data_IF_237283916948
#
_entry.id   IF_237283916948
#
_cell.length_a   1.000
_cell.length_b   1.000
_cell.length_c   1.000
_cell.angle_alpha   90.00
_cell.angle_beta   90.00
_cell.angle_gamma   90.00
#
_symmetry.space_group_name_H-M   'P 1'
#
loop_
_entity.id
_entity.type
_entity.pdbx_description
1 polymer ?
#
# COMPACT_ATOMS: atom_id res chain seq x y z
N UNK A 1 -16.47 7.97 -5.93
CA UNK A 1 -15.95 8.83 -6.29
C UNK A 1 -16.25 9.02 -8.00
N UNK A 2 -17.26 8.37 -8.47
CA UNK A 2 -17.51 8.32 -10.13
C UNK A 2 -18.67 9.68 -10.14
N UNK A 3 -19.11 10.08 -9.17
CA UNK A 3 -20.12 11.48 -9.60
C UNK A 3 -21.20 10.73 -9.23
N UNK A 4 -21.50 9.40 -9.34
CA UNK A 4 -23.27 8.83 -8.74
C UNK A 4 -23.36 9.37 -7.02
N UNK A 5 -24.57 9.04 -6.85
CA UNK A 5 -25.27 9.62 -5.69
C UNK A 5 -25.33 8.41 -5.20
N UNK A 6 -25.53 7.59 -3.85
CA UNK A 6 -25.96 6.41 -3.07
C UNK A 6 -26.44 6.95 -2.29
N UNK A 7 -27.92 6.39 -2.31
CA UNK A 7 -28.78 6.51 -0.95
C UNK A 7 -28.64 5.25 0.01
N UNK A 8 -28.74 5.24 1.49
CA UNK A 8 -28.80 4.30 2.28
C UNK A 8 -29.92 4.84 3.09
N UNK A 9 -30.49 3.67 3.17
CA UNK A 9 -31.89 3.90 4.05
C UNK A 9 -31.66 3.37 5.40
N UNK A 10 -31.00 2.41 5.94
CA UNK A 10 -30.76 2.49 7.18
C UNK A 10 -29.72 1.91 7.76
N UNK A 11 -28.85 1.90 9.06
CA UNK A 11 -27.89 1.28 9.19
C UNK A 11 -27.27 0.15 8.85
N UNK A 12 -26.11 -0.07 8.39
CA UNK A 12 -25.66 -0.57 7.53
C UNK A 12 -25.21 -1.93 8.63
N UNK A 13 -24.98 -2.80 8.27
CA UNK A 13 -25.02 -4.23 8.84
C UNK A 13 -24.35 -5.32 8.42
N UNK A 14 -24.13 -5.67 6.88
CA UNK A 14 -23.86 -5.99 6.05
C UNK A 14 -22.87 -5.97 4.92
N UNK A 15 -21.50 -5.98 4.86
CA UNK A 15 -21.21 -5.48 3.87
C UNK A 15 -20.15 -6.27 3.08
N UNK A 16 -20.44 -5.97 1.58
CA UNK A 16 -19.10 -6.42 0.85
C UNK A 16 -18.08 -5.40 0.28
N UNK A 17 -16.77 -5.76 0.65
CA UNK A 17 -15.48 -5.28 0.14
C UNK A 17 -14.76 -5.93 -1.06
N UNK A 18 -14.00 -5.00 -1.92
CA UNK A 18 -13.77 -5.25 -2.90
C UNK A 18 -12.13 -4.42 -3.85
N UNK A 19 -11.18 -4.87 -3.40
CA UNK A 19 -10.17 -3.90 -3.79
C UNK A 19 -9.16 -4.42 -2.71
N UNK A 20 -8.12 -3.56 -2.47
CA UNK A 20 -6.72 -3.87 -2.41
C UNK A 20 -6.89 -3.61 -0.25
N UNK A 21 -7.71 -3.31 0.15
CA UNK A 21 -7.61 -3.45 1.81
C UNK A 21 -7.62 -2.11 2.51
N UNK A 22 -7.95 -0.85 1.65
CA UNK A 22 -8.23 0.22 2.37
C UNK A 22 -9.64 0.54 2.82
N UNK A 23 -10.59 -0.04 2.78
CA UNK A 23 -11.53 -0.45 3.17
C UNK A 23 -11.73 -1.16 4.41
N UNK A 24 -10.96 -2.64 4.10
CA UNK A 24 -10.97 -2.85 5.17
C UNK A 24 -10.42 -2.66 7.00
N UNK A 25 -9.57 -1.70 6.30
CA UNK A 25 -8.64 -1.29 7.12
C UNK A 25 -9.46 -0.14 8.16
N UNK A 26 -10.21 0.97 6.78
CA UNK A 26 -10.63 2.07 7.43
C UNK A 26 -11.94 1.32 8.42
N UNK A 27 -12.41 0.34 7.74
CA UNK A 27 -13.60 0.12 8.95
C UNK A 27 -13.25 -0.93 9.85
N UNK A 28 -11.34 -1.13 10.23
CA UNK A 28 -11.01 -1.86 11.58
C UNK A 28 -10.90 -0.51 12.49
N UNK A 29 -10.56 0.63 11.88
CA UNK A 29 -10.75 1.53 12.51
C UNK A 29 -11.06 2.52 12.93
N UNK A 30 -12.48 2.49 12.55
CA UNK A 30 -13.82 3.04 12.93
C UNK A 30 -14.64 1.98 13.89
N UNK A 31 -13.76 0.83 13.89
CA UNK A 31 -14.79 -0.26 14.89
C UNK A 31 -15.39 -0.68 14.32
N UNK A 32 -15.85 -0.65 13.05
CA UNK A 32 -17.42 -1.30 12.42
C UNK A 32 -16.66 -2.47 11.42
N UNK A 33 -15.33 -3.48 11.36
CA UNK A 33 -14.71 -4.38 10.80
C UNK A 33 -15.91 -5.73 10.86
N UNK A 34 -16.44 -5.81 11.72
CA UNK A 34 -17.48 -6.83 12.05
C UNK A 34 -18.63 -6.93 11.41
N UNK A 35 -18.83 -6.04 10.47
CA UNK A 35 -19.80 -5.47 9.20
C UNK A 35 -19.44 -6.33 8.12
N UNK A 36 -18.37 -6.47 7.83
CA UNK A 36 -17.85 -7.43 6.66
C UNK A 36 -18.39 -9.16 6.42
N UNK A 37 -19.18 -9.11 5.49
CA UNK A 37 -19.88 -10.13 5.25
C UNK A 37 -19.19 -10.93 4.14
N UNK A 38 -18.07 -10.54 3.49
CA UNK A 38 -17.25 -11.11 2.27
C UNK A 38 -16.31 -10.22 1.80
N UNK A 39 -15.37 -10.71 1.17
CA UNK A 39 -14.63 -9.84 0.49
C UNK A 39 -13.81 -10.36 -0.66
N UNK A 40 -13.25 -9.21 -1.35
CA UNK A 40 -12.66 -9.56 -3.04
C UNK A 40 -11.54 -8.89 -3.09
N UNK A 41 -10.53 -9.10 -4.23
CA UNK A 41 -9.17 -8.32 -4.34
C UNK A 41 -8.03 -9.29 -3.76
N UNK A 42 -7.24 -8.39 -3.54
CA UNK A 42 -5.42 -8.81 -3.42
C UNK A 42 -6.02 -9.52 -1.49
N UNK A 43 -6.52 -9.03 -0.68
CA UNK A 43 -6.86 -9.99 0.37
C UNK A 43 -6.89 -11.57 0.21
N UNK A 44 -7.73 -12.04 -0.55
CA UNK A 44 -7.95 -12.96 -0.76
C UNK A 44 -7.11 -14.19 -1.21
N UNK A 45 -5.23 -13.19 -2.26
CA UNK A 45 -4.44 -14.61 -2.46
C UNK A 45 -3.42 -14.49 -1.92
N UNK A 46 -3.26 -13.48 -0.77
CA UNK A 46 -2.22 -13.78 0.36
C UNK A 46 -1.71 -15.47 0.70
N UNK A 47 -2.42 -15.93 0.31
CA UNK A 47 -1.75 -17.33 0.88
C UNK A 47 -1.28 -17.96 2.45
N UNK A 48 -1.80 -17.56 3.21
CA UNK A 48 -1.06 -17.76 4.40
C UNK A 48 0.09 -16.55 5.43
N UNK A 49 -0.01 -15.61 4.66
CA UNK A 49 0.97 -14.83 4.97
C UNK A 49 0.12 -13.51 5.48
N UNK A 50 0.41 -12.93 6.99
CA UNK A 50 -0.41 -11.56 7.70
C UNK A 50 0.42 -10.75 7.06
N UNK A 51 -0.93 -9.82 7.10
CA UNK A 51 -0.72 -8.10 6.83
C UNK A 51 -2.24 -7.49 7.77
N UNK A 52 -1.50 -6.01 7.41
CA UNK A 52 -2.25 -5.14 8.11
C UNK A 52 -3.93 -5.67 8.17
N UNK A 53 -4.65 -5.23 6.81
CA UNK A 53 -6.15 -6.23 7.31
C UNK A 53 -6.45 -7.21 7.46
N UNK A 54 -5.37 -8.26 7.75
CA UNK A 54 -5.70 -9.53 8.09
C UNK A 54 -5.34 -10.23 9.60
N UNK A 55 -4.15 -9.17 9.73
CA UNK A 55 -3.97 -8.93 11.42
C UNK A 55 -5.06 -8.11 12.44
N UNK A 56 -5.47 -7.09 11.66
CA UNK A 56 -6.73 -6.18 13.05
C UNK A 56 -7.60 -6.52 12.46
N UNK A 57 -8.22 -7.39 11.83
CA UNK A 57 -9.22 -8.27 11.15
C UNK A 57 -9.19 -9.15 10.82
N UNK A 58 -8.70 -10.38 11.74
CA UNK A 58 -8.86 -11.73 11.83
C UNK A 58 -9.74 -12.10 11.14
N UNK A 59 -11.14 -11.87 11.60
CA UNK A 59 -12.28 -12.71 10.56
C UNK A 59 -12.04 -12.85 9.46
N UNK A 60 -11.65 -11.68 8.38
CA UNK A 60 -11.43 -11.85 7.27
C UNK A 60 -10.63 -13.07 6.65
N UNK A 61 -10.34 -13.94 7.24
CA UNK A 61 -9.11 -14.67 6.88
C UNK A 61 -10.44 -15.86 6.89
N UNK A 62 -11.32 -16.06 7.50
CA UNK A 62 -12.83 -16.84 7.11
C UNK A 62 -13.95 -16.40 6.56
N UNK A 63 -14.10 -15.29 5.96
CA UNK A 63 -14.70 -14.94 5.13
C UNK A 63 -14.54 -15.62 3.55
N UNK A 64 -15.88 -15.47 3.04
CA UNK A 64 -16.08 -15.96 1.55
C UNK A 64 -15.31 -15.19 0.51
N UNK A 65 -13.96 -15.63 0.11
CA UNK A 65 -13.75 -15.20 -1.09
C UNK A 65 -14.62 -14.77 -2.24
N UNK A 66 -14.56 -13.40 -2.75
CA UNK A 66 -15.27 -13.63 -3.82
C UNK A 66 -14.49 -13.32 -5.66
N UNK A 67 -13.13 -13.65 -5.22
CA UNK A 67 -12.60 -13.53 -6.28
C UNK A 67 -11.63 -11.76 -6.52
N UNK A 68 -10.93 -11.82 -7.80
CA UNK A 68 -10.08 -10.28 -7.88
C UNK A 68 -10.56 -9.94 -8.70
N UNK A 69 -10.54 -8.71 -8.72
CA UNK A 69 -10.07 -6.78 -9.68
C UNK A 69 -11.77 -7.52 -10.33
N UNK A 70 -11.77 -7.75 -12.31
CA UNK A 70 -12.68 -7.40 -12.64
C UNK A 70 -13.37 -9.41 -12.68
N UNK A 71 -12.31 -10.16 -11.90
CA UNK A 71 -12.94 -11.04 -12.06
C UNK A 71 -13.96 -11.74 -11.13
N UNK A 72 -14.39 -10.59 -9.99
CA UNK A 72 -15.22 -10.33 -9.27
C UNK A 72 -16.08 -11.29 -9.15
N UNK A 73 -16.64 -12.17 -8.44
CA UNK A 73 -17.84 -12.98 -8.60
C UNK A 73 -19.06 -12.64 -7.49
N UNK A 74 -19.71 -11.74 -9.02
CA UNK A 74 -20.68 -10.39 -8.21
C UNK A 74 -22.05 -11.21 -7.47
N UNK A 75 -22.65 -12.72 -8.59
CA UNK A 75 -23.17 -13.75 -7.85
C UNK A 75 -23.31 -14.08 -6.38
N UNK A 76 -21.64 -14.03 -6.48
CA UNK A 76 -21.44 -14.88 -5.18
C UNK A 76 -21.53 -13.70 -3.89
N UNK A 77 -21.60 -12.68 -4.21
CA UNK A 77 -21.70 -10.96 -3.34
C UNK A 77 -22.79 -10.87 -3.43
N UNK A 78 -24.07 -10.68 -4.14
CA UNK A 78 -25.23 -10.40 -4.06
C UNK A 78 -26.04 -11.88 -2.95
N UNK A 79 -25.46 -12.92 -2.89
CA UNK A 79 -26.08 -14.25 -2.31
C UNK A 79 -25.49 -13.68 -0.95
N UNK A 80 -25.04 -12.71 -1.05
CA UNK A 80 -24.32 -12.26 0.65
C UNK A 80 -25.49 -11.80 1.43
N UNK A 81 -26.61 -11.25 0.45
CA UNK A 81 -27.06 -10.28 0.98
C UNK A 81 -26.47 -8.75 1.87
N UNK A 82 -25.68 -7.92 0.96
CA UNK A 82 -25.17 -6.52 1.73
C UNK A 82 -26.29 -5.90 1.38
N UNK A 83 -26.09 -4.84 2.28
CA UNK A 83 -26.86 -4.18 2.37
C UNK A 83 -25.91 -2.75 1.49
N UNK A 84 -24.30 -2.80 1.50
CA UNK A 84 -23.99 -1.58 0.51
C UNK A 84 -22.47 -3.02 -0.15
N UNK A 85 -22.24 -2.29 -1.36
CA UNK A 85 -20.77 -3.08 -1.86
C UNK A 85 -20.08 -1.47 -1.92
N UNK A 86 -18.88 -1.91 -1.64
CA UNK A 86 -17.48 -1.23 -1.37
C UNK A 86 -16.72 -1.32 -2.20
N UNK A 87 -16.24 -0.71 -3.89
CA UNK A 87 -15.22 -1.40 -4.90
C UNK A 87 -14.19 0.10 -4.33
N UNK A 88 -13.17 -0.77 -3.89
CA UNK A 88 -11.38 0.03 -4.18
C UNK A 88 -11.56 -0.24 -5.83
N UNK A 89 -10.89 0.88 -6.80
CA UNK A 89 -11.09 0.50 -8.31
C UNK A 89 -9.05 0.88 -7.91
N UNK A 90 -8.73 0.60 -8.63
CA UNK A 90 -7.44 0.12 -9.16
C UNK A 90 -7.20 0.73 -10.71
N UNK A 91 -5.96 1.77 -10.26
CA UNK A 91 -5.47 2.55 -11.73
C UNK A 91 -4.10 2.11 -12.10
N UNK A 92 -3.61 1.66 -11.04
CA UNK A 92 -2.04 1.26 -11.11
C UNK A 92 -2.01 0.34 -12.31
N UNK A 93 -0.65 0.40 -12.77
CA UNK A 93 -0.51 -0.60 -14.42
C UNK A 93 -1.66 0.37 -15.70
N UNK A 94 -2.12 1.40 -16.02
CA UNK A 94 -2.79 2.26 -16.60
C UNK A 94 -3.09 1.01 -18.00
N UNK A 95 -4.16 1.13 -18.28
CA UNK A 95 -5.08 0.78 -19.48
C UNK A 95 -5.86 -0.48 -19.13
N UNK A 96 -5.70 -1.69 -19.13
CA UNK A 96 -6.53 -3.02 -18.93
C UNK A 96 -6.75 -3.04 -17.23
N UNK A 97 -6.42 -2.83 -16.59
CA UNK A 97 -6.74 -2.94 -15.32
C UNK A 97 -7.78 -1.98 -15.18
N UNK A 98 -8.14 -0.72 -15.55
CA UNK A 98 -8.85 0.32 -15.31
C UNK A 98 -10.16 -0.11 -16.24
N UNK A 99 -9.99 -0.82 -17.42
CA UNK A 99 -11.04 -1.03 -18.52
C UNK A 99 -12.04 -2.08 -17.60
N UNK A 100 -11.16 -3.08 -16.96
CA UNK A 100 -11.14 -4.23 -16.55
C UNK A 100 -12.34 -3.53 -15.11
N UNK A 101 -12.51 -2.65 -14.54
CA UNK A 101 -13.20 -1.97 -13.25
C UNK A 101 -14.24 -1.26 -13.84
N UNK A 102 -13.99 -0.42 -15.18
CA UNK A 102 -15.43 0.17 -15.46
C UNK A 102 -16.55 -1.14 -15.79
N UNK A 103 -16.12 -2.01 -16.52
CA UNK A 103 -16.79 -3.23 -16.89
C UNK A 103 -17.56 -4.11 -15.75
N UNK A 104 -16.21 -4.04 -14.38
CA UNK A 104 -16.77 -4.59 -13.68
C UNK A 104 -18.01 -3.75 -12.73
N UNK A 105 -18.26 -2.45 -12.42
CA UNK A 105 -18.73 -1.21 -12.66
C UNK A 105 -20.36 -1.75 -13.57
N UNK A 106 -19.87 -1.38 -14.82
CA UNK A 106 -21.06 -1.78 -15.74
C UNK A 106 -22.33 -3.05 -15.05
N UNK A 107 -21.47 -3.89 -15.04
CA UNK A 107 -21.97 -5.32 -14.50
C UNK A 107 -22.68 -5.46 -12.84
N UNK A 108 -22.32 -4.60 -12.69
CA UNK A 108 -23.02 -4.26 -10.45
C UNK A 108 -24.37 -3.58 -11.19
N UNK A 109 -24.39 -2.59 -12.28
CA UNK A 109 -25.33 -1.70 -12.59
C UNK A 109 -26.26 -2.39 -13.40
N UNK A 110 -25.87 -3.74 -14.27
CA UNK A 110 -27.13 -4.84 -14.84
C UNK A 110 -27.49 -5.55 -13.85
N UNK A 111 -26.71 -6.02 -13.01
CA UNK A 111 -27.12 -7.02 -12.10
C UNK A 111 -27.89 -6.98 -11.09
N UNK A 112 -28.20 -6.03 -10.93
CA UNK A 112 -29.29 -5.47 -9.11
C UNK A 112 -29.15 -4.41 -9.06
N UNK A 113 -30.73 -3.49 -9.24
CA UNK A 113 -31.36 -2.16 -9.17
C UNK A 113 -31.09 -1.83 -7.33
N UNK A 114 -31.16 -3.10 -6.44
CA UNK A 114 -31.28 -3.11 -4.98
C UNK A 114 -30.15 -3.18 -4.11
N UNK A 115 -29.51 -3.63 -4.39
CA UNK A 115 -28.31 -3.26 -3.31
C UNK A 115 -27.09 -1.89 -4.13
N UNK A 116 -27.17 -1.17 -2.95
CA UNK A 116 -26.23 0.43 -3.72
C UNK A 116 -24.76 -0.21 -3.08
N UNK A 117 -24.10 0.14 -4.30
CA UNK A 117 -22.56 0.21 -4.04
C UNK A 117 -21.84 1.49 -4.43
N UNK A 118 -20.39 1.53 -3.70
CA UNK A 118 -19.97 3.28 -3.56
C UNK A 118 -18.20 2.74 -4.22
N UNK A 119 -17.76 3.54 -5.06
CA UNK A 119 -16.67 3.15 -5.69
C UNK A 119 -15.70 4.11 -5.02
N UNK A 120 -14.81 3.40 -4.32
CA UNK A 120 -13.57 4.65 -3.86
C UNK A 120 -11.94 4.50 -4.95
N UNK A 121 -11.77 5.63 -5.37
CA UNK A 121 -10.64 5.46 -6.69
C UNK A 121 -9.28 5.64 -5.39
N UNK A 122 -8.38 4.88 -5.69
CA UNK A 122 -7.02 5.23 -5.37
C UNK A 122 -6.63 6.37 -6.22
N UNK A 123 -5.34 6.74 -5.23
CA UNK A 123 -4.61 8.39 -6.11
C UNK A 123 -4.06 8.16 -7.49
N UNK A 124 -3.54 6.73 -7.87
CA UNK A 124 -3.08 6.67 -9.06
C UNK A 124 -4.08 6.21 -9.85
N UNK A 125 -5.66 6.36 -9.81
CA UNK A 125 -6.25 6.27 -10.74
C UNK A 125 -6.82 8.07 -11.29
N UNK A 126 -5.74 9.30 -11.05
CA UNK A 126 -5.74 10.20 -10.95
C UNK A 126 -4.75 10.82 -12.18
N UNK A 127 -4.68 11.91 -13.04
CA UNK A 127 -3.23 12.27 -13.30
C UNK A 127 -2.25 12.81 -12.24
N UNK A 128 -2.60 13.93 -11.56
CA UNK A 128 -1.68 13.74 -10.30
C UNK A 128 -2.27 13.12 -9.34
N UNK A 129 -1.99 12.18 -8.96
CA UNK A 129 -1.66 11.27 -7.28
C UNK A 129 -1.84 12.67 -5.99
N UNK A 130 -2.55 12.59 -5.06
CA UNK A 130 -2.51 13.31 -4.27
C UNK A 130 -2.85 12.54 -2.45
N UNK A 131 -2.81 12.90 -1.90
CA UNK A 131 -2.48 12.01 -0.47
C UNK A 131 -4.25 12.56 -0.20
N UNK A 132 -4.85 14.09 -0.74
CA UNK A 132 -6.34 14.30 -0.45
C UNK A 132 -7.64 13.32 -0.80
N UNK A 133 -6.89 12.26 -1.85
CA UNK A 133 -7.67 11.59 -2.49
C UNK A 133 -8.17 10.14 -1.49
N UNK A 134 -7.04 10.21 -0.90
CA UNK A 134 -7.12 9.34 0.65
C UNK A 134 -8.15 9.92 1.96
N UNK A 135 -7.90 10.68 1.97
CA UNK A 135 -8.51 11.90 2.98
C UNK A 135 -10.04 11.88 2.79
N UNK A 136 -10.52 12.11 1.12
CA UNK A 136 -11.67 12.20 0.93
C UNK A 136 -11.98 10.90 0.51
N UNK A 137 -12.05 9.65 0.25
CA UNK A 137 -12.44 8.02 0.60
C UNK A 137 -12.42 7.55 2.72
N UNK A 138 -11.87 8.09 3.38
CA UNK A 138 -12.02 8.38 4.42
C UNK A 138 -13.10 8.95 5.03
N UNK A 139 -13.49 10.17 4.38
CA UNK A 139 -14.71 10.86 4.58
C UNK A 139 -15.67 10.11 3.96
N UNK A 140 -15.80 9.78 3.04
CA UNK A 140 -17.22 8.72 2.64
C UNK A 140 -17.11 7.82 3.63
N UNK A 141 -16.58 7.32 3.96
CA UNK A 141 -16.53 5.88 4.68
C UNK A 141 -17.11 6.47 6.32
N UNK A 142 -16.23 7.90 6.53
CA UNK A 142 -16.81 7.88 7.87
C UNK A 142 -18.45 8.47 7.58
N UNK A 143 -18.88 9.08 6.50
CA UNK A 143 -20.50 9.10 6.48
C UNK A 143 -21.07 7.99 6.47
N UNK A 144 -20.89 6.97 5.56
CA UNK A 144 -21.33 5.56 5.28
C UNK A 144 -21.60 4.98 6.74
N UNK A 145 -20.86 5.30 7.34
CA UNK A 145 -20.58 4.56 8.97
C UNK A 145 -20.94 5.19 10.17
N UNK A 146 -21.65 6.30 9.94
CA UNK A 146 -22.03 7.59 10.59
C UNK A 146 -20.63 7.69 12.14
N UNK A 147 -19.27 7.90 11.31
CA UNK A 147 -18.01 7.71 11.92
C UNK A 147 -17.87 9.11 11.60
N UNK A 148 -17.86 10.19 11.40
CA UNK A 148 -17.56 11.60 10.67
C UNK A 148 -16.22 11.99 11.80
N UNK A 149 -16.61 11.85 13.10
CA UNK A 149 -15.60 12.28 14.22
C UNK A 149 -14.28 11.44 13.89
N UNK A 150 -14.44 10.10 14.23
CA UNK A 150 -13.13 9.06 14.20
C UNK A 150 -12.59 9.55 12.36
N UNK A 151 -13.33 9.64 11.53
CA UNK A 151 -12.59 9.74 9.93
C UNK A 151 -11.47 11.45 10.16
N UNK A 152 -12.17 12.05 10.25
CA UNK A 152 -11.53 13.33 10.84
C UNK A 152 -9.78 13.41 11.46
N UNK A 153 -10.15 12.88 12.73
CA UNK A 153 -9.09 12.43 13.56
C UNK A 153 -8.32 11.25 12.97
N UNK A 154 -8.21 10.40 12.25
CA UNK A 154 -7.38 9.73 11.39
C UNK A 154 -7.16 10.59 10.02
N UNK A 155 -7.43 11.56 9.27
CA UNK A 155 -7.52 12.39 8.31
C UNK A 155 -6.12 13.06 8.98
N UNK A 156 -6.45 14.04 10.39
CA UNK A 156 -5.70 14.92 10.96
C UNK A 156 -3.98 14.08 11.29
N UNK A 157 -4.11 12.92 11.72
CA UNK A 157 -3.00 12.06 11.84
C UNK A 157 -2.07 11.86 10.69
N UNK A 158 -3.00 11.21 9.70
CA UNK A 158 -2.17 11.02 8.52
C UNK A 158 -1.70 12.61 7.51
N UNK A 159 -2.69 13.77 8.16
CA UNK A 159 -1.99 15.23 7.44
C UNK A 159 -0.61 15.60 8.01
N UNK A 160 -0.42 15.06 9.54
CA UNK A 160 0.69 15.33 10.34
C UNK A 160 1.62 14.58 10.20
N UNK A 161 1.72 13.61 10.04
CA UNK A 161 2.63 12.29 9.13
C UNK A 161 3.27 12.77 7.77
N UNK A 162 2.33 13.17 6.84
CA UNK A 162 3.02 13.74 5.66
C UNK A 162 3.76 14.76 5.71
N UNK A 163 2.79 16.08 6.82
CA UNK A 163 3.61 16.90 6.78
C UNK A 163 5.22 16.79 7.38
N UNK A 164 5.38 15.77 8.35
CA UNK A 164 6.45 15.62 8.86
C UNK A 164 7.82 14.96 8.11
N UNK A 165 6.94 14.69 6.87
CA UNK A 165 7.95 14.29 5.38
C UNK A 165 8.22 15.70 4.54
N UNK A 166 7.22 16.15 4.34
CA UNK A 166 7.16 17.48 3.60
C UNK A 166 7.96 18.73 4.12
N UNK A 167 7.92 18.67 5.25
CA UNK A 167 8.59 20.45 5.68
C UNK A 167 10.32 19.45 6.07
N UNK A 168 10.41 18.27 5.73
CA UNK A 168 12.03 18.14 5.81
C UNK A 168 12.58 17.67 4.57
N UNK A 169 11.77 17.57 3.66
CA UNK A 169 12.63 17.36 2.05
C UNK A 169 11.41 18.74 1.34
N UNK A 170 10.87 19.95 1.37
CA UNK A 170 10.69 20.52 0.50
C UNK A 170 11.70 21.50 -0.01
N UNK A 171 12.72 21.68 0.56
CA UNK A 171 13.72 22.76 0.11
C UNK A 171 15.01 21.81 -0.58
N UNK A 172 14.65 21.03 -0.93
CA UNK A 172 16.19 19.86 -1.67
C UNK A 172 15.93 20.19 -2.59
N UNK A 173 17.10 21.05 -3.64
CA UNK A 173 16.94 21.30 -4.71
C UNK A 173 17.41 20.12 -5.70
N UNK A 174 16.90 19.86 -6.99
CA UNK A 174 16.57 18.87 -7.91
C UNK A 174 18.17 18.50 -7.94
N UNK A 175 19.17 18.95 -8.14
CA UNK A 175 20.28 18.22 -8.47
C UNK A 175 21.22 17.73 -6.89
N UNK A 176 20.14 18.01 -6.22
CA UNK A 176 21.14 17.41 -4.61
C UNK A 176 20.28 16.53 -4.26
N UNK A 177 19.34 15.92 -5.20
CA UNK A 177 18.70 14.17 -4.90
C UNK A 177 19.27 13.59 -5.07
N UNK A 178 19.50 12.47 -4.50
CA UNK A 178 20.13 10.71 -4.72
C UNK A 178 19.40 10.39 -5.30
N UNK A 179 19.93 9.24 -6.32
CA UNK A 179 19.43 8.52 -7.12
C UNK A 179 18.89 7.33 -6.25
N UNK A 180 17.62 6.87 -6.73
CA UNK A 180 17.13 5.52 -5.95
C UNK A 180 16.09 4.56 -6.73
N UNK A 181 16.69 3.46 -6.80
CA UNK A 181 16.22 2.50 -7.34
C UNK A 181 15.33 1.83 -6.39
N UNK A 182 14.13 1.60 -6.80
CA UNK A 182 12.96 1.18 -6.11
C UNK A 182 12.65 -0.53 -6.69
N UNK A 183 12.91 -1.70 -6.09
CA UNK A 183 12.63 -3.08 -6.79
C UNK A 183 12.48 -3.92 -6.44
N UNK A 184 11.85 -5.29 -6.47
CA UNK A 184 11.78 -6.63 -6.24
C UNK A 184 12.68 -7.36 -6.29
N UNK A 185 13.22 -8.58 -5.73
CA UNK A 185 13.61 -9.17 -6.10
C UNK A 185 12.92 -10.58 -6.46
N UNK A 186 13.39 -11.20 -7.68
CA UNK A 186 12.93 -12.72 -8.26
C UNK A 186 13.35 -13.53 -7.74
N UNK A 187 13.89 -13.47 -6.95
CA UNK A 187 14.52 -15.09 -5.90
C UNK A 187 13.75 -15.86 -5.32
N UNK A 188 13.88 -16.81 -6.08
CA UNK A 188 12.84 -17.80 -5.31
C UNK A 188 11.34 -17.75 -5.68
N UNK A 189 10.90 -17.06 -6.65
CA UNK A 189 9.99 -16.94 -7.38
C UNK A 189 9.69 -17.62 -8.23
N UNK A 190 8.66 -18.04 -8.99
CA UNK A 190 8.38 -18.71 -10.49
C UNK A 190 8.38 -18.31 -11.67
N UNK A 191 8.50 -16.89 -11.29
CA UNK A 191 8.60 -15.77 -12.48
C UNK A 191 10.37 -15.76 -12.87
N UNK A 192 11.10 -16.35 -12.35
CA UNK A 192 12.79 -16.14 -12.37
C UNK A 192 13.90 -17.11 -11.28
N UNK A 193 14.70 -17.72 -11.98
CA UNK A 193 15.53 -18.47 -11.47
C UNK A 193 16.54 -17.97 -11.19
N UNK A 194 16.54 -17.38 -9.79
CA UNK A 194 17.39 -16.26 -9.34
C UNK A 194 18.38 -15.21 -10.46
N UNK A 195 18.23 -14.19 -10.19
CA UNK A 195 19.09 -13.29 -11.01
C UNK A 195 18.56 -12.05 -11.40
N UNK A 196 17.11 -12.03 -10.90
CA UNK A 196 16.50 -10.93 -11.96
C UNK A 196 16.19 -10.35 -11.27
N UNK A 197 15.19 -8.30 -11.20
CA UNK A 197 14.62 -7.83 -10.41
C UNK A 197 13.69 -7.11 -11.31
N UNK A 198 12.98 -6.88 -10.57
CA UNK A 198 12.05 -5.49 -11.20
C UNK A 198 11.79 -4.72 -10.90
N UNK A 199 12.34 -3.12 -11.75
CA UNK A 199 12.57 -2.09 -10.73
C UNK A 199 11.13 -1.67 -11.45
N UNK A 200 10.53 -0.33 -10.48
CA UNK A 200 9.45 -0.13 -10.49
C UNK A 200 9.20 1.63 -10.00
N UNK A 201 8.41 1.99 -11.15
CA UNK A 201 8.47 3.38 -11.29
C UNK A 201 7.30 4.12 -10.25
N UNK A 202 7.37 5.41 -10.38
CA UNK A 202 7.02 5.90 -9.19
C UNK A 202 5.02 6.10 -9.54
N UNK A 203 4.31 6.16 -8.62
CA UNK A 203 3.39 6.05 -8.52
C UNK A 203 2.24 4.42 -9.20
N UNK A 204 2.92 3.63 -9.36
CA UNK A 204 2.95 2.21 -9.20
C UNK A 204 3.21 1.40 -8.04
N UNK A 205 4.39 0.90 -7.35
CA UNK A 205 4.88 0.68 -6.22
C UNK A 205 6.59 1.59 -5.62
N UNK A 206 6.75 2.22 -6.72
CA UNK A 206 7.49 3.33 -6.38
C UNK A 206 7.70 4.00 -5.25
N UNK A 207 7.99 5.48 -4.99
CA UNK A 207 7.04 6.38 -3.93
C UNK A 207 5.67 6.77 -5.00
N UNK A 208 4.76 7.01 -3.34
CA UNK A 208 3.55 7.08 -4.01
C UNK A 208 3.42 8.56 -4.71
N UNK A 209 3.58 9.79 -3.63
CA UNK A 209 4.07 11.09 -3.87
C UNK A 209 5.19 11.50 -3.92
N UNK A 210 5.95 11.56 -4.92
CA UNK A 210 7.34 12.05 -5.07
C UNK A 210 7.84 13.38 -4.84
N UNK A 211 6.23 13.82 -5.39
CA UNK A 211 6.21 15.75 -4.88
C UNK A 211 6.31 16.13 -3.38
N UNK A 212 6.18 14.98 -2.98
CA UNK A 212 6.16 15.09 -1.24
C UNK A 212 7.44 14.64 -1.34
N UNK A 213 8.23 13.62 -1.14
CA UNK A 213 9.34 12.86 -0.32
C UNK A 213 10.55 13.33 -1.52
N UNK A 214 10.25 14.23 -2.09
CA UNK A 214 11.63 14.57 -3.21
C UNK A 214 12.67 13.63 -3.63
N UNK A 215 12.03 12.56 -3.91
CA UNK A 215 12.81 11.39 -4.13
C UNK A 215 13.15 11.19 -5.78
N UNK A 216 14.21 10.87 -6.16
CA UNK A 216 14.53 10.63 -7.52
C UNK A 216 14.54 9.41 -8.07
N UNK A 217 13.32 8.68 -8.37
CA UNK A 217 13.37 6.71 -8.76
C UNK A 217 13.95 7.23 -9.94
N UNK A 218 14.80 6.38 -10.32
CA UNK A 218 15.66 6.48 -11.48
C UNK A 218 14.65 5.21 -12.64
N UNK A 219 13.89 4.86 -12.29
CA UNK A 219 12.97 4.44 -13.12
C UNK A 219 11.90 5.63 -13.65
N UNK A 220 12.09 6.42 -14.36
CA UNK A 220 11.35 7.17 -14.88
C UNK A 220 10.29 6.98 -15.98
N UNK A 221 10.00 5.40 -15.93
CA UNK A 221 9.30 4.78 -17.33
C UNK A 221 7.52 5.00 -16.20
N UNK A 222 6.25 4.40 -16.87
CA UNK A 222 4.96 4.05 -16.56
C UNK A 222 4.87 2.61 -16.47
N UNK A 223 5.72 2.35 -16.26
CA UNK A 223 6.03 0.51 -16.52
C UNK A 223 7.17 -0.37 -15.64
N UNK A 224 6.94 -1.29 -14.82
CA UNK A 224 7.50 -2.15 -14.31
C UNK A 224 8.57 -2.58 -15.18
N UNK A 225 9.62 -2.59 -14.90
CA UNK A 225 11.10 -3.37 -15.76
C UNK A 225 11.64 -4.48 -15.07
N UNK A 226 11.93 -5.31 -15.80
CA UNK A 226 12.46 -6.67 -16.03
C UNK A 226 13.70 -6.46 -15.90
N UNK A 227 14.87 -7.02 -14.75
CA UNK A 227 15.97 -6.25 -15.09
C UNK A 227 17.08 -7.35 -14.48
N UNK A 228 18.20 -7.53 -15.27
CA UNK A 228 19.10 -8.56 -14.98
C UNK A 228 20.18 -7.81 -14.47
N UNK A 229 21.22 -8.95 -13.88
CA UNK A 229 22.11 -7.92 -12.65
C UNK A 229 23.19 -7.30 -13.59
N UNK A 230 23.55 -7.20 -14.81
CA UNK A 230 24.35 -6.22 -15.65
C UNK A 230 23.59 -5.07 -15.66
N UNK A 231 22.49 -5.12 -15.72
CA UNK A 231 21.71 -3.85 -16.24
C UNK A 231 21.68 -2.93 -15.00
N UNK A 232 21.00 -3.73 -13.78
CA UNK A 232 21.26 -3.22 -12.49
C UNK A 232 22.70 -2.78 -11.92
N UNK A 233 23.63 -3.18 -11.92
CA UNK A 233 25.26 -2.87 -11.80
C UNK A 233 25.22 -1.40 -12.82
N UNK A 234 24.71 -1.01 -14.21
CA UNK A 234 24.96 -0.54 -14.87
C UNK A 234 24.21 0.98 -14.38
N UNK A 235 23.19 0.70 -13.62
CA UNK A 235 22.17 2.02 -13.08
C UNK A 235 23.16 2.21 -11.96
N UNK A 236 23.56 1.87 -10.68
CA UNK A 236 24.15 2.13 -9.83
C UNK A 236 24.33 3.20 -8.91
N UNK A 237 22.56 2.71 -8.51
CA UNK A 237 22.22 3.63 -7.16
C UNK A 237 22.54 4.36 -6.29
N UNK A 238 23.12 5.45 -5.66
CA UNK A 238 23.00 5.71 -4.21
C UNK A 238 22.33 4.92 -3.12
N UNK A 239 20.74 4.76 -3.43
CA UNK A 239 20.18 4.03 -2.32
C UNK A 239 19.33 3.02 -3.38
N UNK A 240 18.89 1.93 -2.53
CA UNK A 240 18.16 1.04 -3.11
C UNK A 240 16.57 0.55 -1.73
N UNK A 241 15.44 0.63 -2.66
CA UNK A 241 14.51 0.19 -1.71
C UNK A 241 13.83 -1.46 -1.78
N UNK A 242 13.96 -2.11 -1.54
CA UNK A 242 13.51 -3.29 -2.00
C UNK A 242 12.02 -3.08 -1.28
N UNK A 243 11.16 -4.09 -2.13
CA UNK A 243 9.50 -4.06 -2.19
C UNK A 243 9.27 -5.39 -2.11
N UNK A 244 8.26 -5.44 -1.43
CA UNK A 244 7.23 -6.77 -1.09
C UNK A 244 6.88 -7.24 -2.84
N UNK A 245 6.70 -7.19 -3.59
CA UNK A 245 5.83 -7.03 -4.27
C UNK A 245 7.08 -6.54 -6.36
N UNK A 246 7.46 -7.64 -6.87
CA UNK A 246 6.97 -8.74 -7.28
C UNK A 246 7.38 -9.36 -6.92
N UNK A 247 8.11 -9.51 -5.81
CA UNK A 247 9.61 -10.18 -5.38
C UNK A 247 10.18 -9.92 -4.00
N UNK A 248 11.35 -11.07 -3.87
CA UNK A 248 11.97 -10.59 -2.24
C UNK A 248 12.53 -8.97 -2.05
N UNK A 249 12.16 -8.73 -0.88
CA UNK A 249 12.21 -7.45 -0.21
C UNK A 249 13.20 -7.67 1.29
N UNK A 250 13.73 -8.77 1.21
CA UNK A 250 15.03 -9.34 2.49
C UNK A 250 15.83 -8.60 2.05
N UNK A 251 16.64 -7.51 2.79
CA UNK A 251 18.15 -6.70 2.53
C UNK A 251 18.78 -7.74 2.02
N UNK A 252 18.83 -8.75 3.42
CA UNK A 252 20.21 -10.18 3.39
C UNK A 252 20.14 -10.72 2.00
N UNK A 253 19.18 -10.80 1.33
CA UNK A 253 19.62 -11.76 -0.01
C UNK A 253 20.58 -10.76 -0.95
N UNK A 254 20.17 -9.22 -0.93
CA UNK A 254 21.59 -8.38 -1.42
C UNK A 254 23.13 -8.97 -0.81
N UNK A 255 22.85 -8.62 0.08
CA UNK A 255 24.11 -8.83 0.75
C UNK A 255 24.98 -10.15 0.69
N UNK A 256 23.96 -11.43 0.62
CA UNK A 256 24.39 -13.09 0.63
C UNK A 256 24.10 -13.59 0.03
N UNK A 257 23.27 -13.77 -1.09
CA UNK A 257 22.93 -14.82 -1.50
C UNK A 257 23.78 -14.75 -2.63
N UNK A 258 24.52 -15.86 -3.59
CA UNK A 258 24.66 -16.13 -4.52
C UNK A 258 24.00 -16.18 -5.87
N UNK A 259 23.27 -15.94 -5.62
CA UNK A 259 22.06 -15.36 -6.82
C UNK A 259 22.11 -14.28 -6.99
N UNK A 260 23.01 -12.88 -6.61
CA UNK A 260 23.14 -11.65 -6.38
C UNK A 260 24.22 -11.37 -6.45
N UNK A 261 25.25 -12.21 -6.34
CA UNK A 261 26.71 -12.04 -5.45
C UNK A 261 27.39 -10.77 -6.84
N UNK A 262 26.69 -10.59 -8.22
CA UNK A 262 27.29 -9.71 -8.83
C UNK A 262 27.19 -8.14 -8.32
N UNK A 263 25.53 -8.27 -7.87
CA UNK A 263 25.01 -6.85 -6.97
C UNK A 263 25.62 -6.56 -5.99
N UNK A 264 26.38 -7.06 -5.11
CA UNK A 264 27.50 -7.11 -3.77
C UNK A 264 28.84 -6.09 -4.45
N UNK A 265 28.52 -5.61 -5.27
CA UNK A 265 29.54 -4.66 -6.04
C UNK A 265 29.19 -3.44 -6.18
N UNK A 266 27.44 -3.13 -6.19
CA UNK A 266 27.13 -1.37 -6.25
C UNK A 266 27.40 -0.82 -4.91
N UNK A 267 27.21 0.51 -5.57
CA UNK A 267 27.57 1.39 -4.32
C UNK A 267 26.48 1.24 -3.33
N UNK A 268 25.33 1.30 -3.54
CA UNK A 268 24.13 1.02 -2.65
C UNK A 268 24.59 -0.19 -1.68
N UNK A 269 25.24 -1.03 -1.98
CA UNK A 269 25.19 -2.33 -1.70
C UNK A 269 26.18 -2.52 -0.50
N UNK A 270 27.90 -1.84 -0.86
CA UNK A 270 28.55 -1.57 -0.40
C UNK A 270 28.80 -0.63 0.62
N UNK A 271 27.90 0.27 0.74
CA UNK A 271 28.09 1.07 1.58
C UNK A 271 26.75 1.08 2.67
N UNK A 272 26.22 0.43 2.30
CA UNK A 272 24.83 -0.21 2.96
C UNK A 272 23.30 0.58 3.06
N UNK A 273 23.31 1.04 1.72
CA UNK A 273 22.10 2.01 1.68
C UNK A 273 21.52 1.18 0.73
N UNK A 274 21.08 -0.28 1.39
CA UNK A 274 19.99 -0.60 0.97
C UNK A 274 18.96 -0.87 2.05
N UNK A 275 17.59 -0.63 1.73
CA UNK A 275 16.15 -0.37 2.44
C UNK A 275 14.76 -1.18 2.31
N UNK A 276 14.23 -1.69 3.28
CA UNK A 276 13.05 -2.01 2.78
C UNK A 276 11.62 -1.34 3.35
N UNK A 277 10.64 -1.52 2.72
CA UNK A 277 9.22 -0.72 2.91
C UNK A 277 8.39 -2.32 3.74
N UNK A 278 8.93 -3.76 3.84
CA UNK A 278 8.39 -4.57 4.04
C UNK A 278 7.32 -5.02 3.49
N UNK A 279 5.99 -5.36 4.08
CA UNK A 279 4.74 -5.79 3.53
C UNK A 279 3.72 -5.23 3.51
N UNK A 280 4.06 -3.50 3.35
CA UNK A 280 2.94 -2.90 2.85
C UNK A 280 2.47 -2.76 2.22
N UNK A 281 2.26 -4.39 1.16
CA UNK A 281 1.62 -4.41 -0.12
C UNK A 281 0.05 -3.97 -0.42
N UNK A 282 -0.56 -3.84 0.75
CA UNK A 282 -2.04 -3.25 0.33
C UNK A 282 -2.15 -2.14 0.66
N UNK A 283 -0.84 -1.12 0.74
CA UNK A 283 -0.93 0.49 0.83
C UNK A 283 -0.90 0.76 -0.09
N UNK A 284 0.43 0.46 -0.81
CA UNK A 284 1.31 0.41 -1.89
C UNK A 284 0.41 0.97 -3.12
N UNK A 285 -0.28 0.10 -3.94
CA UNK A 285 -1.23 0.32 -4.99
C UNK A 285 -2.33 1.57 -4.39
N UNK A 286 -2.78 1.57 -3.63
CA UNK A 286 -3.59 2.21 -2.87
C UNK A 286 -3.49 3.28 -2.20
N UNK A 287 -2.28 3.53 -1.54
CA UNK A 287 -2.10 4.90 -0.42
C UNK A 287 -3.03 4.22 0.66
N UNK A 288 -2.67 3.13 1.33
CA UNK A 288 -3.44 2.74 2.73
C UNK A 288 -3.12 3.45 3.78
N UNK A 289 -3.68 3.33 4.67
CA UNK A 289 -3.52 3.76 5.92
C UNK A 289 -1.97 4.28 6.28
N UNK A 290 -1.07 3.14 6.07
CA UNK A 290 -0.12 3.29 6.59
C UNK A 290 0.71 4.13 5.50
N UNK A 291 0.22 4.86 3.93
CA UNK A 291 1.13 5.34 3.43
C UNK A 291 2.22 6.57 3.72
N UNK A 292 1.86 6.77 4.95
CA UNK A 292 2.77 8.46 5.07
C UNK A 292 3.98 7.65 5.99
N UNK A 293 3.93 6.49 6.83
CA UNK A 293 5.08 5.97 7.67
C UNK A 293 5.73 5.62 6.24
N UNK A 294 5.10 4.87 5.04
CA UNK A 294 6.00 4.26 4.22
C UNK A 294 6.82 5.41 3.31
N UNK A 295 6.18 6.46 3.57
CA UNK A 295 7.05 8.08 2.78
C UNK A 295 8.22 8.37 3.83
N UNK A 296 8.04 7.80 5.07
CA UNK A 296 8.81 8.44 6.02
C UNK A 296 10.20 7.41 6.17
N UNK A 297 9.39 6.30 5.94
CA UNK A 297 10.81 5.13 5.74
C UNK A 297 11.60 5.69 4.29
N UNK A 298 10.83 5.68 3.31
CA UNK A 298 11.55 6.46 2.01
C UNK A 298 12.62 7.33 2.19
N UNK A 299 11.63 8.69 2.63
CA UNK A 299 12.80 9.58 2.92
C UNK A 299 13.77 9.72 4.11
N UNK A 300 13.54 9.21 5.39
CA UNK A 300 14.64 8.74 5.99
C UNK A 300 15.94 7.78 5.28
N UNK A 301 15.40 7.01 4.83
CA UNK A 301 16.67 6.25 4.17
C UNK A 301 17.06 6.79 3.06
N UNK A 302 16.62 7.63 1.93
CA UNK A 302 17.58 8.76 1.09
C UNK A 302 17.87 9.92 1.80
N UNK A 303 17.43 10.45 2.69
CA UNK A 303 18.17 12.20 3.25
C UNK A 303 18.00 11.41 4.89
N UNK A 304 19.03 11.00 5.03
CA UNK A 304 19.21 10.41 7.00
C UNK A 304 19.78 11.20 7.73
N UNK A 305 20.05 12.33 6.80
CA UNK A 305 20.60 13.48 7.94
C UNK A 305 19.58 14.48 7.89
N UNK A 306 18.27 14.50 7.52
CA UNK A 306 17.18 15.32 7.63
C UNK A 306 16.41 14.43 8.97
N UNK A 307 17.02 13.33 9.55
CA UNK A 307 15.22 12.70 9.99
C UNK A 307 16.17 12.26 11.30
N UNK A 308 17.35 12.87 11.87
CA UNK A 308 18.42 11.90 12.55
C UNK A 308 17.41 11.85 14.42
N UNK A 309 16.85 13.20 14.17
CA UNK A 309 16.07 13.35 15.24
C UNK A 309 14.53 12.10 15.51
N UNK A 310 13.99 11.75 14.42
CA UNK A 310 13.02 10.52 13.79
C UNK A 310 13.56 9.07 14.23
N UNK A 311 13.24 8.12 14.82
CA UNK A 311 12.45 6.88 15.08
C UNK A 311 11.56 6.24 14.18
N UNK A 312 11.76 5.84 13.05
CA UNK A 312 10.65 5.58 12.43
C UNK A 312 9.59 4.28 12.81
N UNK A 313 10.51 3.25 13.77
CA UNK A 313 9.65 2.03 14.76
C UNK A 313 9.08 2.86 15.65
N UNK A 314 9.21 4.01 16.28
CA UNK A 314 8.32 4.11 17.47
C UNK A 314 7.22 5.61 16.58
N UNK A 315 7.54 5.88 15.41
CA UNK A 315 6.32 6.37 14.95
C UNK A 315 4.88 5.49 13.83
N UNK A 316 5.61 4.37 13.51
CA UNK A 316 4.77 3.39 13.27
C UNK A 316 4.11 2.70 14.59
N UNK A 317 4.84 3.15 15.58
CA UNK A 317 4.23 2.55 16.80
C UNK A 317 3.00 3.54 17.31
N UNK A 318 3.24 4.49 16.98
CA UNK A 318 2.37 5.67 17.51
C UNK A 318 0.89 5.44 16.38
N UNK A 319 1.45 5.66 14.92
CA UNK A 319 0.55 5.09 14.13
C UNK A 319 -0.11 4.16 14.35
N UNK A 320 0.43 2.81 14.59
CA UNK A 320 -1.22 1.83 14.81
C UNK A 320 -1.91 1.81 16.24
N UNK A 321 -0.91 1.88 16.93
CA UNK A 321 -2.08 2.53 18.00
C UNK A 321 -2.84 3.16 17.97
N UNK A 322 -2.80 4.93 17.34
CA UNK A 322 -4.01 5.52 16.68
C UNK A 322 -4.69 5.17 15.89
N UNK A 323 -4.34 4.19 15.12
CA UNK A 323 -5.46 3.67 13.93
C UNK A 323 -6.03 2.53 14.39
N UNK A 324 -5.91 2.02 15.14
CA UNK A 324 -6.43 0.15 15.63
C UNK A 324 -6.49 0.63 17.05
N UNK A 325 -5.99 1.06 18.02
CA UNK A 325 -5.85 0.77 19.16
C UNK A 325 -5.31 -0.57 19.98
N UNK A 326 -4.57 -0.43 19.31
CA UNK A 326 -3.24 -1.81 19.98
C UNK A 326 -2.47 -1.72 20.58
N UNK A 327 -2.49 -2.53 21.52
CA UNK A 327 -1.09 -2.64 22.56
C UNK A 327 0.35 -2.86 22.51
N UNK A 328 1.22 -2.51 22.70
CA UNK A 328 2.50 -2.23 22.54
C UNK A 328 2.74 -4.12 22.07
N UNK A 329 2.54 -5.09 22.64
CA UNK A 329 2.78 -6.48 22.21
C UNK A 329 1.94 -7.09 20.87
N UNK A 330 0.86 -6.49 20.73
CA UNK A 330 0.37 -6.05 19.34
C UNK A 330 0.71 -5.51 18.18
N UNK A 331 1.27 -4.65 18.13
CA UNK A 331 1.88 -3.56 17.84
C UNK A 331 3.67 -4.68 17.42
N UNK A 332 4.07 -4.66 18.24
CA UNK A 332 5.16 -5.21 17.90
C UNK A 332 4.76 -7.13 17.34
N UNK A 333 3.86 -7.66 17.44
CA UNK A 333 3.32 -8.66 16.64
C UNK A 333 3.13 -8.25 15.05
N UNK A 334 2.56 -7.07 14.86
CA UNK A 334 1.86 -6.42 13.52
C UNK A 334 3.22 -6.17 12.88
N UNK A 335 4.22 -5.32 13.87
CA UNK A 335 5.64 -5.16 12.88
C UNK A 335 6.50 -6.60 12.37
N UNK A 336 6.51 -7.38 13.56
CA UNK A 336 6.87 -8.88 12.77
C UNK A 336 6.37 -9.42 11.82
N UNK A 337 5.08 -9.73 11.88
CA UNK A 337 4.35 -10.58 10.73
C UNK A 337 4.42 -9.76 8.88
N UNK A 338 4.91 -7.86 9.44
CA UNK A 338 4.80 -6.92 8.38
C UNK A 338 6.27 -6.79 7.77
N UNK A 339 7.49 -7.75 8.50
CA UNK A 339 8.80 -7.33 8.57
C UNK A 339 9.20 -5.98 8.23
N UNK A 340 9.17 -5.39 9.48
CA UNK A 340 9.08 -4.01 9.76
C UNK A 340 10.13 -4.20 11.14
N UNK A 341 10.19 -4.87 11.91
CA UNK A 341 10.78 -5.12 13.12
C UNK A 341 12.42 -4.99 12.79
N UNK A 342 12.87 -4.55 11.95
CA UNK A 342 14.48 -4.17 11.86
C UNK A 342 14.41 -3.03 12.03
N UNK A 343 13.60 -2.10 12.31
CA UNK A 343 14.04 -0.88 12.50
C UNK A 343 14.13 -0.77 13.89
N UNK A 344 13.54 -1.32 14.53
CA UNK A 344 13.60 -1.26 16.08
C UNK A 344 15.53 -1.97 16.64
N UNK A 345 15.33 -2.89 15.54
CA UNK A 345 16.60 -3.78 16.27
C UNK A 345 17.46 -2.22 15.40
N UNK A 346 17.82 -1.63 14.61
CA UNK A 346 19.09 -1.20 13.78
C UNK A 346 18.83 0.76 14.25
N UNK A 347 17.59 0.73 15.39
CA UNK A 347 17.31 2.34 15.76
C UNK A 347 17.20 3.26 14.91
N UNK A 348 16.08 2.99 13.73
CA UNK A 348 16.20 3.26 12.14
C UNK A 348 14.57 4.25 12.67
#
# INVERSE_FOLDING_TARGET
>A
MDGRTVSISEPLKRVVTAGYGMAPCVMAAFGVGDLIVGTGGSLSSTAGKEYTPTFVLPVIKALPDLGRGADLNIEAAVALNPDIIILEKDCAGQGSASAAYVKLIERFSLFNNSIPFVVLNNPACFEKPSPDTVYKEITIMGELFDKQVRAREIIDLLKEEVALVADRTKDIEPDNRPSVLFMGLLAGTDYGKGKLAVSVPDYDCGTIFPEITNIKNINTGKTRELMSSEQLLTLDPDVIILLCYPGGYEVDILYNSEDYDALQKMRAVVEKNVFTTGRFEASRHTAGLEFPIEMLIEAKAVYPERFQDIKVGEQLTKHYKALYSLNDTQVKMLKEAMALDWMDKDGF
#
